data_IF_970237985954
#
_entry.id   IF_970237985954
#
_cell.length_a   1.000
_cell.length_b   1.000
_cell.length_c   1.000
_cell.angle_alpha   90.00
_cell.angle_beta   90.00
_cell.angle_gamma   90.00
#
_symmetry.space_group_name_H-M   'P 1'
#
loop_
_entity.id
_entity.type
_entity.pdbx_description
1 polymer ?
#
# COMPACT_ATOMS: atom_id res chain seq x y z
N UNK A 1 -12.48 -14.81 -10.05
CA UNK A 1 -12.02 -13.67 -10.29
C UNK A 1 -13.32 -13.52 -11.96
N UNK A 2 -13.16 -11.68 -12.05
CA UNK A 2 -13.68 -11.35 -13.01
C UNK A 2 -12.31 -11.48 -13.82
N UNK A 3 -12.85 -11.69 -15.01
CA UNK A 3 -12.32 -11.73 -16.41
C UNK A 3 -11.59 -10.77 -16.64
N UNK A 4 -11.66 -9.97 -16.06
CA UNK A 4 -11.41 -7.72 -16.63
C UNK A 4 -9.72 -7.87 -16.17
N UNK A 5 -9.27 -8.39 -14.90
CA UNK A 5 -7.87 -8.02 -14.44
C UNK A 5 -7.16 -9.51 -13.79
N UNK A 6 -6.43 -10.15 -14.59
CA UNK A 6 -6.03 -11.11 -14.29
C UNK A 6 -4.83 -10.74 -13.19
N UNK A 7 -4.54 -10.26 -12.82
CA UNK A 7 -3.30 -9.65 -11.87
C UNK A 7 -3.98 -9.27 -10.73
N UNK A 8 -3.29 -8.95 -9.63
CA UNK A 8 -3.18 -8.33 -8.25
C UNK A 8 -2.15 -8.22 -7.91
N UNK A 9 -1.84 -6.91 -7.44
CA UNK A 9 -0.31 -6.57 -7.29
C UNK A 9 -0.72 -5.77 -5.68
N UNK A 10 -0.04 -6.43 -4.97
CA UNK A 10 -0.46 -5.93 -3.25
C UNK A 10 0.95 -5.10 -2.90
N UNK A 11 0.78 -4.12 -2.73
CA UNK A 11 2.58 -3.14 -2.35
C UNK A 11 2.01 -2.51 -0.95
N UNK A 12 2.93 -2.23 -0.49
CA UNK A 12 3.65 -1.20 0.76
C UNK A 12 5.02 -0.31 0.50
N UNK A 13 4.92 0.66 1.11
CA UNK A 13 6.10 2.01 1.29
C UNK A 13 6.46 1.77 2.33
N UNK A 14 7.94 1.92 2.58
CA UNK A 14 8.36 2.34 4.03
C UNK A 14 8.86 4.09 3.53
N UNK A 15 8.77 5.15 4.18
CA UNK A 15 8.73 6.39 3.56
C UNK A 15 9.83 7.27 4.70
N UNK A 16 10.29 8.31 4.62
CA UNK A 16 11.15 9.53 4.83
C UNK A 16 10.08 9.97 5.65
N UNK A 17 8.85 10.06 5.28
CA UNK A 17 7.72 11.04 6.54
C UNK A 17 6.04 10.87 5.94
N UNK A 18 5.11 11.91 6.17
CA UNK A 18 4.13 11.39 5.88
C UNK A 18 3.50 11.57 4.44
N UNK A 19 4.35 12.59 3.34
CA UNK A 19 3.54 13.68 2.27
C UNK A 19 4.19 13.18 1.12
N UNK A 20 3.71 12.40 0.30
CA UNK A 20 4.03 11.75 -1.49
C UNK A 20 5.11 12.80 -2.22
N UNK A 21 4.03 13.86 -1.83
CA UNK A 21 4.73 15.25 -2.85
C UNK A 21 5.96 16.21 -2.52
N UNK A 22 6.27 15.45 -1.37
CA UNK A 22 7.51 16.31 -0.58
C UNK A 22 8.55 15.32 -0.02
N UNK A 23 8.18 14.07 0.65
CA UNK A 23 8.82 13.33 1.23
C UNK A 23 9.21 12.11 -0.03
N UNK A 24 10.14 11.24 0.50
CA UNK A 24 10.54 9.80 -0.31
C UNK A 24 10.21 8.42 -0.08
N UNK A 25 9.95 7.34 -0.70
CA UNK A 25 10.03 6.52 -0.54
C UNK A 25 11.71 5.82 -0.28
N UNK A 26 11.60 5.02 0.90
CA UNK A 26 13.07 4.66 1.39
C UNK A 26 12.49 2.86 1.30
N UNK A 27 11.51 2.09 1.13
CA UNK A 27 11.60 0.72 0.95
C UNK A 27 10.78 0.46 0.19
N UNK A 28 10.92 -0.31 -0.79
CA UNK A 28 9.10 -0.96 -1.46
C UNK A 28 9.56 -2.71 -1.57
N UNK A 29 8.02 -2.96 -1.36
CA UNK A 29 7.61 -4.06 -0.96
C UNK A 29 6.35 -4.11 -2.06
N UNK A 30 6.75 -5.45 -3.60
CA UNK A 30 5.58 -5.77 -3.97
C UNK A 30 5.55 -7.16 -4.50
N UNK A 31 4.17 -8.04 -3.97
CA UNK A 31 4.21 -9.37 -4.91
C UNK A 31 2.66 -9.41 -6.33
N UNK A 32 3.56 -9.60 -7.35
CA UNK A 32 2.25 -9.55 -8.32
C UNK A 32 1.85 -11.36 -8.11
N UNK A 33 0.25 -11.17 -7.79
CA UNK A 33 -0.44 -12.41 -8.11
C UNK A 33 -1.02 -12.70 -9.29
N UNK A 34 -1.42 -14.00 -9.52
CA UNK A 34 -2.11 -14.14 -10.50
C UNK A 34 -2.90 -15.78 -9.84
N UNK A 35 -4.36 -15.18 -9.74
CA UNK A 35 -4.96 -15.96 -8.90
C UNK A 35 -4.72 -16.16 -7.27
N UNK A 36 -4.04 -17.36 -7.06
CA UNK A 36 -3.77 -17.38 -5.53
C UNK A 36 -2.39 -17.43 -5.20
N UNK A 37 -1.59 -17.44 -6.40
CA UNK A 37 -0.56 -17.48 -6.63
C UNK A 37 0.36 -16.30 -6.88
N UNK A 38 1.04 -16.05 -6.15
CA UNK A 38 2.63 -15.18 -6.82
C UNK A 38 3.03 -15.58 -7.40
N UNK A 39 3.43 -14.57 -8.53
CA UNK A 39 4.27 -15.27 -9.78
C UNK A 39 5.34 -14.24 -10.07
N UNK A 40 5.50 -12.89 -9.07
CA UNK A 40 6.43 -11.90 -9.11
C UNK A 40 6.64 -11.87 -7.72
N UNK A 41 8.14 -10.91 -6.98
CA UNK A 41 8.51 -10.52 -5.81
C UNK A 41 9.50 -9.25 -6.49
N UNK A 42 9.29 -8.21 -5.54
CA UNK A 42 10.11 -7.19 -5.60
C UNK A 42 10.24 -6.87 -4.40
N UNK A 43 11.71 -6.55 -3.52
CA UNK A 43 11.89 -5.71 -2.80
C UNK A 43 12.83 -4.89 -2.84
N UNK A 44 13.24 -3.87 -2.37
CA UNK A 44 14.44 -3.27 -2.02
C UNK A 44 14.25 -1.70 -1.31
N UNK A 45 15.70 -1.29 -0.56
CA UNK A 45 15.51 -0.38 -0.32
C UNK A 45 16.09 1.08 -1.48
N UNK A 46 15.66 1.90 -1.13
CA UNK A 46 15.62 3.25 -2.41
C UNK A 46 16.84 3.98 -1.49
N UNK A 47 17.60 4.48 -2.51
CA UNK A 47 18.73 5.93 -2.02
C UNK A 47 18.02 6.60 -1.96
N UNK A 48 18.42 7.69 -0.59
CA UNK A 48 18.16 8.90 0.03
C UNK A 48 18.46 9.33 0.61
N UNK A 49 19.18 10.89 -0.34
CA UNK A 49 20.19 12.10 -0.03
C UNK A 49 19.89 12.92 1.01
N UNK A 50 18.53 12.57 1.88
CA UNK A 50 18.14 13.12 3.21
C UNK A 50 18.51 12.73 4.60
N UNK A 51 18.25 13.34 5.77
CA UNK A 51 18.61 13.23 7.25
C UNK A 51 17.24 12.11 7.83
N UNK A 52 17.09 10.73 7.99
CA UNK A 52 15.95 10.09 8.70
C UNK A 52 15.53 10.84 9.95
N UNK A 53 14.70 11.14 9.89
CA UNK A 53 14.10 11.75 11.36
C UNK A 53 14.25 10.06 12.49
N UNK A 54 14.67 10.60 13.67
CA UNK A 54 14.65 9.13 14.21
C UNK A 54 13.44 7.86 14.30
N UNK A 55 12.51 9.03 14.61
CA UNK A 55 10.73 8.22 14.94
C UNK A 55 10.83 6.87 13.34
N UNK A 56 11.37 7.91 12.10
CA UNK A 56 11.32 6.52 10.80
C UNK A 56 11.65 5.62 11.37
N UNK A 57 13.02 5.73 11.85
CA UNK A 57 14.38 4.56 11.86
C UNK A 57 13.64 3.56 12.92
N UNK A 58 13.05 4.32 14.22
CA UNK A 58 12.40 3.79 14.99
C UNK A 58 11.12 2.47 14.90
N UNK A 59 10.33 3.16 14.23
CA UNK A 59 9.55 2.61 13.38
C UNK A 59 9.59 1.52 12.15
N UNK A 60 10.83 1.37 11.27
CA UNK A 60 11.06 1.09 10.08
C UNK A 60 12.62 -0.22 10.17
N UNK A 61 13.24 0.29 11.71
CA UNK A 61 14.53 -0.25 11.70
C UNK A 61 15.29 0.03 10.55
N UNK A 62 14.83 1.09 9.40
CA UNK A 62 15.96 1.12 8.18
C UNK A 62 17.55 2.48 8.84
N UNK A 63 18.43 2.14 9.04
CA UNK A 63 19.33 3.05 8.84
C UNK A 63 20.11 3.99 8.20
N UNK A 64 20.31 4.65 8.16
CA UNK A 64 20.69 6.25 7.25
C UNK A 64 21.94 4.99 6.15
N UNK A 65 22.83 4.35 6.75
CA UNK A 65 23.57 3.57 6.06
C UNK A 65 22.87 2.66 5.25
N UNK A 66 22.03 2.03 4.72
CA UNK A 66 21.35 0.78 4.74
C UNK A 66 20.65 1.38 3.51
N UNK A 67 20.31 2.85 3.05
CA UNK A 67 19.61 3.10 2.42
C UNK A 67 20.87 4.17 0.97
N UNK A 68 21.99 3.63 1.45
CA UNK A 68 23.33 4.41 0.53
C UNK A 68 23.14 3.11 -0.42
N UNK A 69 23.61 1.87 0.13
CA UNK A 69 23.27 0.64 -0.94
C UNK A 69 22.49 0.03 -1.62
N UNK A 70 21.32 0.89 -1.52
CA UNK A 70 19.47 0.94 -2.12
C UNK A 70 19.94 0.98 -3.55
N UNK A 71 18.88 0.82 -4.03
CA UNK A 71 18.73 1.44 -6.18
C UNK A 71 18.24 2.90 -5.77
N UNK A 72 18.71 3.66 -6.53
CA UNK A 72 17.92 4.88 -6.94
C UNK A 72 16.98 4.64 -7.32
N UNK A 73 16.37 5.64 -6.60
CA UNK A 73 15.00 6.12 -7.17
C UNK A 73 14.44 6.19 -8.75
N UNK A 74 14.79 6.27 -9.60
CA UNK A 74 14.44 6.02 -10.53
C UNK A 74 14.37 5.01 -11.17
N UNK A 75 15.50 3.87 -10.71
CA UNK A 75 15.56 2.43 -11.05
C UNK A 75 14.82 1.81 -10.34
N UNK A 76 14.59 2.36 -9.11
CA UNK A 76 13.36 1.28 -8.37
C UNK A 76 12.06 1.44 -8.80
N UNK A 77 11.50 2.47 -9.03
CA UNK A 77 10.34 2.67 -9.63
C UNK A 77 9.95 2.23 -11.22
N UNK A 78 11.06 2.45 -12.20
CA UNK A 78 10.94 1.58 -13.11
C UNK A 78 10.58 0.47 -13.21
N UNK A 79 11.28 -0.44 -12.40
CA UNK A 79 11.07 -1.99 -11.71
C UNK A 79 9.54 -2.00 -11.57
N UNK A 80 9.31 -1.84 -10.42
CA UNK A 80 7.94 -1.38 -9.91
C UNK A 80 6.95 -1.05 -11.02
N UNK A 81 7.42 0.12 -11.66
CA UNK A 81 6.53 0.33 -12.46
C UNK A 81 5.71 -0.76 -13.63
N UNK A 82 7.08 -1.51 -13.81
CA UNK A 82 6.93 -2.90 -14.38
C UNK A 82 6.22 -3.86 -14.18
N UNK A 83 6.15 -4.14 -12.40
CA UNK A 83 5.67 -5.39 -12.28
C UNK A 83 4.11 -4.78 -11.79
N UNK A 84 3.58 -3.69 -11.80
CA UNK A 84 2.18 -2.84 -11.60
C UNK A 84 1.41 -3.49 -12.68
N UNK A 85 1.95 -2.98 -14.11
CA UNK A 85 1.88 -3.53 -15.57
C UNK A 85 0.27 -2.83 -15.50
N UNK A 86 -0.78 -4.44 -15.36
CA UNK A 86 -1.95 -4.74 -15.82
C UNK A 86 -2.82 -5.09 -14.62
N UNK A 87 -2.14 -5.06 -13.53
CA UNK A 87 -2.93 -5.40 -12.20
C UNK A 87 -3.62 -4.28 -11.58
N UNK A 88 -4.62 -4.84 -10.73
CA UNK A 88 -5.37 -3.93 -9.76
C UNK A 88 -4.73 -4.04 -8.57
N UNK A 89 -4.29 -2.73 -8.02
CA UNK A 89 -3.43 -2.07 -6.90
C UNK A 89 -3.94 -2.94 -5.44
N UNK A 90 -3.63 -3.61 -5.04
CA UNK A 90 -3.95 -3.76 -3.27
C UNK A 90 -2.99 -2.93 -2.62
N UNK A 91 -3.13 -2.00 -1.37
CA UNK A 91 -2.44 -1.92 -0.35
C UNK A 91 -3.54 -1.63 1.21
N UNK A 92 -2.82 -1.64 2.28
CA UNK A 92 -3.82 -1.55 3.20
C UNK A 92 -3.32 -0.04 3.44
N UNK A 93 -4.79 0.95 3.82
CA UNK A 93 -4.61 2.68 3.88
C UNK A 93 -4.12 2.70 2.12
N UNK A 94 -4.50 2.55 1.14
CA UNK A 94 -3.96 2.91 -0.15
C UNK A 94 -3.70 4.01 -0.41
N UNK A 95 -4.61 5.25 -0.05
CA UNK A 95 -4.28 6.58 0.18
C UNK A 95 -2.78 7.12 0.04
N UNK A 96 -2.44 6.51 1.31
CA UNK A 96 -0.97 6.66 1.31
C UNK A 96 -0.29 6.52 0.09
N UNK A 97 0.03 4.94 0.42
CA UNK A 97 1.07 4.48 -1.10
C UNK A 97 0.73 4.84 -2.07
N UNK A 98 -0.47 5.59 -2.75
CA UNK A 98 -1.15 5.69 -3.80
C UNK A 98 -0.36 6.86 -4.24
N UNK A 99 -0.49 7.53 -3.17
CA UNK A 99 0.04 9.19 -2.96
C UNK A 99 1.52 9.41 -3.34
N UNK A 100 2.41 8.70 -2.80
CA UNK A 100 4.03 8.52 -2.98
C UNK A 100 4.33 7.90 -4.42
N UNK A 101 3.79 6.64 -5.22
CA UNK A 101 3.31 6.57 -5.97
C UNK A 101 2.99 7.17 -7.19
N UNK A 102 2.06 8.10 -6.97
CA UNK A 102 1.82 9.42 -7.86
C UNK A 102 2.69 10.21 -8.37
N UNK A 103 3.32 11.08 -7.00
CA UNK A 103 3.88 11.86 -6.83
C UNK A 103 5.45 11.30 -7.29
N UNK A 104 6.05 10.20 -7.21
CA UNK A 104 7.40 10.13 -8.12
C UNK A 104 7.29 9.69 -9.23
N UNK A 105 6.28 8.64 -9.67
CA UNK A 105 6.22 8.65 -11.22
C UNK A 105 5.76 10.12 -11.74
N UNK A 106 5.46 11.20 -11.19
CA UNK A 106 4.73 12.47 -12.03
C UNK A 106 6.20 12.96 -11.92
N UNK A 107 7.05 13.23 -10.70
CA UNK A 107 8.59 13.44 -10.91
C UNK A 107 9.58 12.93 -12.14
N UNK A 108 9.36 11.30 -11.86
CA UNK A 108 10.38 10.68 -12.56
C UNK A 108 9.95 10.58 -14.18
N UNK A 109 8.96 10.53 -14.30
CA UNK A 109 8.31 9.92 -15.70
C UNK A 109 7.12 11.50 -16.50
N UNK A 110 6.97 12.30 -15.36
CA UNK A 110 5.96 13.66 -15.79
C UNK A 110 4.28 12.62 -15.93
N UNK A 111 4.08 11.51 -15.81
CA UNK A 111 2.73 10.82 -15.81
C UNK A 111 2.93 9.86 -14.78
N UNK A 112 1.58 9.56 -14.09
CA UNK A 112 1.28 8.63 -13.37
C UNK A 112 0.49 7.54 -13.81
N UNK A 113 0.18 6.66 -12.63
CA UNK A 113 -0.40 5.06 -12.49
C UNK A 113 -2.09 5.36 -13.26
N UNK A 114 -2.66 4.87 -13.90
CA UNK A 114 -3.94 4.62 -14.07
C UNK A 114 -4.51 3.02 -13.51
N UNK A 115 -4.15 2.51 -12.76
CA UNK A 115 -4.26 1.26 -12.41
C UNK A 115 -5.34 1.40 -11.38
N UNK A 116 -6.15 0.28 -11.05
CA UNK A 116 -7.53 0.35 -10.43
C UNK A 116 -7.29 -0.32 -9.24
N UNK A 117 -7.54 0.58 -8.10
CA UNK A 117 -6.95 -0.35 -6.80
C UNK A 117 -8.07 -0.53 -6.35
N UNK A 118 -7.78 -1.46 -4.34
CA UNK A 118 -8.78 -1.87 -3.79
C UNK A 118 -7.94 -1.56 -2.49
N UNK A 119 -8.55 -0.65 -1.16
CA UNK A 119 -7.90 -0.18 0.07
C UNK A 119 -8.38 -1.48 0.85
N UNK A 120 -7.90 -2.68 1.17
CA UNK A 120 -7.67 -3.20 2.93
C UNK A 120 -8.86 -2.16 3.64
N UNK A 121 -7.97 -1.14 4.29
CA UNK A 121 -8.48 -0.67 5.43
C UNK A 121 -10.23 -0.48 4.57
N UNK A 122 -10.31 0.30 3.91
CA UNK A 122 -12.00 0.67 3.23
C UNK A 122 -12.68 -0.75 3.64
N UNK A 123 -12.04 -1.90 3.16
CA UNK A 123 -13.13 -3.30 3.86
C UNK A 123 -12.91 -3.33 5.22
N UNK A 124 -12.25 -3.31 5.80
CA UNK A 124 -11.73 -3.28 7.01
C UNK A 124 -12.80 -2.69 8.05
N UNK A 125 -12.91 -1.01 7.56
CA UNK A 125 -13.96 -0.47 8.40
C UNK A 125 -15.81 -0.97 8.25
N UNK A 126 -15.74 -1.51 7.18
CA UNK A 126 -16.44 -1.96 6.82
C UNK A 126 -17.26 -3.43 7.08
N UNK A 127 -16.41 -4.32 7.45
CA UNK A 127 -16.86 -5.51 7.83
C UNK A 127 -16.55 -6.33 9.68
N UNK A 128 -15.27 -4.76 10.20
CA UNK A 128 -14.60 -5.10 11.45
C UNK A 128 -15.20 -4.04 12.15
N UNK A 129 -15.00 -4.16 14.11
CA UNK A 129 -14.75 -3.08 14.67
C UNK A 129 -13.26 -2.73 15.06
N UNK A 130 -13.48 -1.20 15.34
CA UNK A 130 -12.15 -0.57 15.31
C UNK A 130 -11.57 -1.24 16.55
N UNK A 131 -10.13 -1.24 16.79
CA UNK A 131 -9.33 -0.74 15.18
C UNK A 131 -8.88 -1.63 14.20
N UNK A 132 -8.36 -0.86 13.31
CA UNK A 132 -8.52 -1.21 12.03
C UNK A 132 -7.13 -1.05 11.55
N UNK A 133 -5.85 -0.68 11.83
CA UNK A 133 -4.27 -0.60 11.58
C UNK A 133 -4.23 -2.27 10.92
N UNK A 134 -3.21 -2.33 9.64
CA UNK A 134 -3.14 -3.66 9.09
C UNK A 134 -2.87 -5.18 10.42
N UNK A 135 -1.88 -4.65 11.59
CA UNK A 135 -1.77 -5.13 12.63
C UNK A 135 -3.18 -5.42 13.84
N UNK A 136 -4.19 -4.86 13.64
CA UNK A 136 -5.94 -4.96 14.02
C UNK A 136 -6.49 -5.82 13.55
N UNK A 137 -5.88 -5.73 12.02
CA UNK A 137 -6.91 -6.62 11.31
C UNK A 137 -6.44 -7.85 10.94
N UNK A 138 -4.94 -8.40 11.52
CA UNK A 138 -4.39 -9.45 11.16
C UNK A 138 -4.87 -10.09 12.26
N UNK A 139 -4.60 -9.68 13.38
CA UNK A 139 -5.29 -10.09 14.82
C UNK A 139 -6.78 -10.77 14.73
N UNK A 140 -7.48 -9.46 14.56
CA UNK A 140 -9.12 -10.36 13.81
C UNK A 140 -9.16 -11.77 13.59
N UNK A 141 -8.66 -11.74 11.88
CA UNK A 141 -8.37 -12.94 11.42
C UNK A 141 -7.43 -14.17 12.07
N UNK A 142 -6.51 -14.43 12.96
CA UNK A 142 -5.77 -14.43 13.41
C UNK A 142 -3.98 -14.80 12.63
N UNK A 143 -4.19 -13.90 11.63
CA UNK A 143 -3.11 -14.01 10.66
C UNK A 143 -1.97 -13.20 11.61
N UNK A 144 -0.55 -13.83 11.32
CA UNK A 144 0.22 -13.96 12.29
C UNK A 144 1.18 -13.07 10.96
N UNK A 145 1.68 -11.57 11.68
CA UNK A 145 2.02 -10.55 11.53
C UNK A 145 3.50 -10.54 11.99
N UNK A 146 4.71 -11.10 12.08
CA UNK A 146 5.79 -11.08 12.71
C UNK A 146 6.68 -9.71 12.03
N UNK A 147 7.83 -8.77 12.82
CA UNK A 147 7.99 -7.72 12.35
C UNK A 147 7.18 -6.60 11.11
N UNK A 148 6.55 -5.76 11.93
CA UNK A 148 5.75 -5.27 10.87
C UNK A 148 6.10 -3.65 11.08
N UNK A 149 6.49 -2.93 9.96
CA UNK A 149 6.80 -2.18 9.35
C UNK A 149 8.19 -2.35 8.79
N UNK A 150 8.03 -3.70 8.13
CA UNK A 150 9.47 -4.19 7.00
C UNK A 150 8.45 -4.52 5.90
N UNK A 151 8.54 -3.49 4.45
CA UNK A 151 7.51 -3.37 3.73
C UNK A 151 7.43 -4.74 3.26
N UNK A 152 7.79 -5.96 3.05
CA UNK A 152 7.21 -7.25 2.50
C UNK A 152 7.04 -8.21 3.35
N UNK A 153 6.96 -8.17 4.52
CA UNK A 153 6.19 -8.45 5.81
C UNK A 153 4.73 -7.95 5.63
N UNK A 154 4.39 -6.88 5.51
CA UNK A 154 3.25 -5.94 5.53
C UNK A 154 2.68 -6.16 4.08
N UNK A 155 3.54 -6.92 3.08
CA UNK A 155 3.08 -6.93 1.85
C UNK A 155 1.92 -8.37 2.00
N UNK A 156 2.35 -9.41 2.37
CA UNK A 156 2.08 -10.45 2.86
C UNK A 156 1.00 -10.55 3.50
N UNK A 157 0.85 -10.07 4.92
CA UNK A 157 -0.01 -9.72 5.40
C UNK A 157 -1.20 -9.38 5.20
N UNK A 158 -1.05 -7.94 3.96
CA UNK A 158 -2.37 -7.61 3.31
C UNK A 158 -2.83 -8.56 2.47
N UNK A 159 -2.00 -9.10 1.90
CA UNK A 159 -2.28 -10.41 1.04
C UNK A 159 -3.01 -10.87 1.69
N UNK A 160 -2.70 -11.62 2.84
CA UNK A 160 -3.70 -12.85 3.49
C UNK A 160 -4.89 -12.00 3.53
N UNK A 161 -4.97 -10.59 4.25
CA UNK A 161 -6.14 -10.05 4.66
C UNK A 161 -7.53 -10.25 3.25
N UNK A 162 -6.71 -9.57 2.70
CA UNK A 162 -7.05 -9.59 0.85
C UNK A 162 -8.03 -10.84 0.65
N UNK A 163 -7.05 -12.02 0.60
CA UNK A 163 -7.94 -12.99 -0.01
C UNK A 163 -8.90 -13.70 1.30
N UNK A 164 -8.78 -13.13 2.56
CA UNK A 164 -10.05 -13.57 3.39
C UNK A 164 -10.74 -12.65 2.90
N UNK A 165 -10.96 -10.99 3.07
CA UNK A 165 -12.11 -10.74 2.47
C UNK A 165 -13.04 -11.31 0.91
N UNK A 166 -12.00 -11.40 -0.24
CA UNK A 166 -12.35 -11.80 -1.19
C UNK A 166 -13.34 -13.29 -1.01
N UNK A 167 -13.21 -14.01 0.20
CA UNK A 167 -14.06 -15.44 0.70
C UNK A 167 -15.69 -14.92 1.62
N UNK A 168 -15.46 -13.25 2.12
CA UNK A 168 -16.31 -12.62 2.87
C UNK A 168 -17.55 -11.58 2.02
N UNK A 169 -16.65 -11.09 0.78
CA UNK A 169 -17.42 -10.03 0.06
C UNK A 169 -17.38 -10.46 -1.00
N UNK A 170 -18.06 -9.36 -2.19
CA UNK A 170 -17.73 -9.40 -3.72
C UNK A 170 -16.70 -7.87 -3.62
N UNK A 171 -15.13 -8.33 -3.13
CA UNK A 171 -14.19 -7.28 -3.54
C UNK A 171 -14.19 -6.31 -4.29
N UNK A 172 -14.44 -6.86 -5.75
CA UNK A 172 -14.66 -5.80 -6.72
C UNK A 172 -15.85 -4.55 -7.25
N UNK A 173 -16.81 -4.74 -5.50
CA UNK A 173 -17.21 -3.11 -5.21
C UNK A 173 -16.85 -2.10 -4.88
N UNK A 174 -15.65 -2.48 -4.18
CA UNK A 174 -14.71 -1.54 -3.96
C UNK A 174 -13.43 -0.94 -4.44
N UNK A 175 -13.21 -1.92 -6.16
CA UNK A 175 -12.62 -0.82 -6.76
C UNK A 175 -12.61 0.57 -6.78
N UNK A 176 -11.34 1.22 -6.95
CA UNK A 176 -11.22 2.66 -6.85
C UNK A 176 -12.01 3.28 -5.90
N UNK A 177 -12.85 2.71 -4.42
CA UNK A 177 -13.06 3.28 -3.86
C UNK A 177 -12.39 3.31 -2.31
N UNK A 178 -12.28 4.59 -1.68
CA UNK A 178 -12.16 4.83 -0.65
C UNK A 178 -12.66 5.46 0.46
N UNK A 179 -12.53 4.78 1.65
CA UNK A 179 -13.58 4.86 3.04
C UNK A 179 -12.66 5.69 3.74
N UNK A 180 -12.92 7.29 4.16
CA UNK A 180 -12.44 8.01 4.78
C UNK A 180 -13.29 8.22 6.64
N UNK A 181 -12.62 8.41 7.65
CA UNK A 181 -13.44 8.82 9.12
C UNK A 181 -13.76 10.41 8.94
N UNK A 182 -15.19 10.15 9.11
CA UNK A 182 -15.47 11.61 9.01
C UNK A 182 -14.70 12.67 9.75
N UNK A 183 -14.32 12.12 10.83
CA UNK A 183 -13.38 13.56 11.89
C UNK A 183 -12.20 13.41 11.21
N UNK A 184 -11.96 13.15 10.05
CA UNK A 184 -10.40 13.15 9.83
C UNK A 184 -10.57 14.03 8.48
N UNK A 185 -11.80 14.31 7.74
CA UNK A 185 -12.18 14.52 6.47
C UNK A 185 -11.52 13.64 5.31
N UNK A 186 -11.50 13.61 4.15
CA UNK A 186 -10.84 12.77 3.42
C UNK A 186 -9.79 12.91 2.94
N UNK A 187 -8.70 12.18 2.02
CA UNK A 187 -7.32 12.04 2.27
C UNK A 187 -6.93 13.31 1.68
N UNK A 188 -5.79 13.34 1.51
CA UNK A 188 -4.94 14.76 1.04
C UNK A 188 -4.86 14.97 0.02
N UNK A 189 -4.35 14.00 -0.81
CA UNK A 189 -4.93 13.08 -2.25
C UNK A 189 -5.21 12.07 -2.34
N UNK A 190 -6.05 11.51 -3.80
CA UNK A 190 -6.50 10.48 -4.35
C UNK A 190 -6.42 10.25 -5.50
N UNK A 191 -6.76 9.18 -6.22
CA UNK A 191 -6.66 9.50 -8.14
C UNK A 191 -8.04 9.93 -8.45
N UNK A 192 -8.13 10.84 -9.45
CA UNK A 192 -9.10 11.65 -9.91
C UNK A 192 -10.45 10.78 -10.11
N UNK A 193 -10.11 9.59 -10.67
CA UNK A 193 -10.93 8.34 -10.41
C UNK A 193 -11.75 7.86 -8.94
N UNK A 194 -11.18 7.87 -7.83
CA UNK A 194 -11.18 7.70 -7.15
C UNK A 194 -12.86 7.60 -6.34
N UNK A 195 -13.79 6.82 -6.04
CA UNK A 195 -14.76 7.39 -5.44
C UNK A 195 -14.45 7.16 -3.91
N UNK A 196 -14.69 8.91 -3.39
CA UNK A 196 -14.40 8.79 -1.37
C UNK A 196 -15.24 8.78 -0.92
N UNK A 197 -15.67 8.59 0.22
CA UNK A 197 -17.49 8.15 1.11
C UNK A 197 -16.56 8.33 2.26
N UNK A 198 -17.74 9.35 3.24
CA UNK A 198 -16.91 9.05 4.95
C UNK A 198 -17.89 7.81 5.58
N UNK A 199 -16.84 7.16 6.25
CA UNK A 199 -16.99 6.10 7.14
C UNK A 199 -17.37 6.71 8.77
N UNK A 200 -17.46 5.80 9.78
CA UNK A 200 -17.34 6.29 11.15
C UNK A 200 -16.74 4.82 11.72
N UNK A 201 -16.00 5.18 12.85
CA UNK A 201 -15.71 3.89 13.66
C UNK A 201 -17.24 2.80 14.37
N UNK A 202 -16.89 1.91 14.22
CA UNK A 202 -17.31 0.65 14.91
C UNK A 202 -17.00 0.19 15.43
N UNK A 203 -17.56 0.10 17.17
CA UNK A 203 -17.02 0.14 18.34
C UNK A 203 -17.85 -1.29 18.52
N UNK A 204 -17.36 -1.76 19.58
CA UNK A 204 -17.76 -3.69 19.59
C UNK A 204 -18.61 -2.81 21.42
#
# INVERSE_FOLDING_TARGET
>A
MDKTYPYITVFDFETSGLHGDRDRVIEIAAIRCKGNKVVSEFSTLVQFDGVLAPKIVELTGIQQEDLADGLSEDTAFRILNRLLKDSVLVAHNAAFDLSFLHHTLMRLAGRSFVNPFIDTLTISRELLYYPYTLKDTCDQYAITLEGAHRAMNDVYACWEIYQRFTQEVDVTKYINRLGYLKKYGPPRWAPSYADLFPTENRYK
#
